data_IF_219617627870
#
_entry.id   IF_219617627870
#
_cell.length_a   1.000
_cell.length_b   1.000
_cell.length_c   1.000
_cell.angle_alpha   90.00
_cell.angle_beta   90.00
_cell.angle_gamma   90.00
#
_symmetry.space_group_name_H-M   'P 1'
#
loop_
_entity.id
_entity.type
_entity.pdbx_description
1 polymer ?
#
# COMPACT_ATOMS: atom_id res chain seq x y z
N UNK A 1 31.60 -5.75 63.21
CA UNK A 1 30.51 -4.80 63.75
C UNK A 1 29.21 -5.39 62.49
N UNK A 2 28.73 -6.70 63.11
CA UNK A 2 27.52 -7.25 62.24
C UNK A 2 26.10 -6.01 62.78
N UNK A 3 25.21 -5.82 61.65
CA UNK A 3 24.19 -5.06 61.41
C UNK A 3 23.12 -5.96 60.60
N UNK A 4 22.41 -7.29 61.13
CA UNK A 4 21.16 -7.81 60.88
C UNK A 4 20.00 -6.85 61.05
N UNK A 5 19.21 -6.31 60.01
CA UNK A 5 17.96 -5.71 60.24
C UNK A 5 16.91 -6.34 58.68
N UNK A 6 16.34 -6.90 58.85
CA UNK A 6 14.80 -7.44 59.17
C UNK A 6 14.29 -7.22 57.91
N UNK A 7 13.75 -8.17 56.98
CA UNK A 7 12.31 -7.74 56.15
C UNK A 7 11.17 -7.13 56.62
N UNK A 8 10.83 -6.87 55.71
CA UNK A 8 9.48 -6.02 56.00
C UNK A 8 8.75 -6.81 54.70
N UNK A 9 7.50 -7.33 54.91
CA UNK A 9 6.82 -8.11 54.09
C UNK A 9 5.61 -7.41 53.67
N UNK A 10 5.34 -6.93 52.07
CA UNK A 10 4.00 -7.23 51.69
C UNK A 10 3.52 -7.79 51.14
N UNK A 11 2.34 -8.47 51.47
CA UNK A 11 1.67 -9.56 50.54
C UNK A 11 -0.21 -9.00 50.32
N UNK A 12 -0.19 -8.48 49.25
CA UNK A 12 -1.56 -8.94 48.64
C UNK A 12 -1.51 -9.27 46.92
N UNK A 13 -1.85 -10.54 47.05
CA UNK A 13 -3.10 -11.04 46.55
C UNK A 13 -4.16 -10.24 45.62
N UNK A 14 -3.86 -10.68 44.50
CA UNK A 14 -4.57 -11.66 43.56
C UNK A 14 -5.06 -10.63 42.40
N UNK A 15 -4.90 -11.39 41.13
CA UNK A 15 -6.14 -12.07 40.67
C UNK A 15 -5.16 -13.24 39.31
N UNK A 16 -5.23 -14.52 39.34
CA UNK A 16 -4.73 -14.99 38.22
C UNK A 16 -5.99 -15.20 37.17
N UNK A 17 -5.33 -15.00 35.70
CA UNK A 17 -5.92 -15.64 34.62
C UNK A 17 -4.79 -16.37 33.87
N UNK A 18 -5.13 -17.83 33.89
CA UNK A 18 -4.10 -18.72 33.46
C UNK A 18 -5.05 -19.78 32.28
N UNK A 19 -4.62 -19.57 30.90
CA UNK A 19 -4.68 -20.49 30.06
C UNK A 19 -3.51 -20.15 29.13
N UNK A 20 -2.79 -20.88 28.73
CA UNK A 20 -2.09 -22.34 28.60
C UNK A 20 -3.37 -23.11 26.98
N UNK A 21 -2.21 -23.40 26.12
CA UNK A 21 -1.13 -23.88 25.82
C UNK A 21 -1.04 -24.01 24.07
N UNK A 22 0.25 -23.88 23.63
CA UNK A 22 1.17 -24.06 23.03
C UNK A 22 0.64 -24.74 21.60
N UNK A 23 1.68 -24.17 20.81
CA UNK A 23 2.11 -25.75 19.45
C UNK A 23 3.55 -25.12 19.42
N UNK A 24 4.66 -25.58 19.71
CA UNK A 24 6.13 -25.42 19.68
C UNK A 24 6.09 -26.94 18.27
N UNK A 25 6.76 -26.96 16.74
CA UNK A 25 8.32 -26.95 16.51
C UNK A 25 8.26 -26.19 15.34
N UNK A 26 9.55 -25.23 14.80
CA UNK A 26 10.87 -26.32 14.66
C UNK A 26 11.42 -24.99 14.33
N UNK A 27 12.94 -25.15 15.15
CA UNK A 27 13.91 -24.31 14.85
C UNK A 27 14.57 -24.44 13.40
N UNK A 28 14.89 -23.38 12.76
CA UNK A 28 15.87 -23.09 12.15
C UNK A 28 15.97 -21.86 11.67
N UNK A 29 17.08 -20.94 12.10
CA UNK A 29 17.53 -19.67 11.73
C UNK A 29 17.01 -18.70 11.76
N UNK A 30 17.70 -17.20 12.25
CA UNK A 30 17.22 -16.21 12.55
C UNK A 30 15.84 -15.81 13.03
N UNK A 31 15.57 -14.69 14.19
CA UNK A 31 14.82 -13.76 14.36
C UNK A 31 14.15 -13.12 12.79
N UNK A 32 13.22 -13.86 12.59
CA UNK A 32 12.71 -13.22 11.17
C UNK A 32 11.82 -12.12 12.20
N UNK A 33 11.95 -10.64 11.68
CA UNK A 33 11.42 -9.52 11.76
C UNK A 33 9.98 -10.25 12.03
N UNK A 34 9.10 -9.90 12.51
CA UNK A 34 7.40 -9.67 12.71
C UNK A 34 7.11 -9.45 11.17
N UNK A 35 6.89 -9.30 10.13
CA UNK A 35 6.41 -9.04 9.01
C UNK A 35 5.05 -8.55 8.92
N UNK A 36 4.53 -7.44 8.56
CA UNK A 36 2.82 -6.73 8.65
C UNK A 36 2.52 -7.10 7.28
N UNK A 37 2.31 -8.83 7.71
CA UNK A 37 2.13 -9.37 6.04
C UNK A 37 -0.02 -9.63 6.03
N UNK A 38 -0.27 -9.88 5.28
CA UNK A 38 -1.87 -9.87 5.45
C UNK A 38 -2.53 -11.20 5.83
N UNK A 39 -1.57 -11.85 6.51
CA UNK A 39 -2.29 -13.12 7.14
C UNK A 39 -3.07 -14.06 6.28
N UNK A 40 -3.36 -14.10 4.49
CA UNK A 40 -3.72 -14.83 3.84
C UNK A 40 -2.52 -16.27 3.53
N UNK A 41 -3.51 -17.11 3.25
CA UNK A 41 -2.70 -18.70 2.82
C UNK A 41 -2.03 -17.93 1.28
N UNK A 42 -1.34 -19.31 1.04
CA UNK A 42 -0.99 -19.19 -0.40
C UNK A 42 -2.27 -19.16 -1.08
N UNK A 43 -2.33 -18.09 -2.47
CA UNK A 43 -3.55 -17.79 -3.07
C UNK A 43 -3.10 -16.81 -3.68
N UNK A 44 -4.07 -16.69 -4.83
CA UNK A 44 -4.90 -15.66 -5.85
C UNK A 44 -6.03 -14.83 -5.45
N UNK A 45 -5.95 -13.70 -4.67
CA UNK A 45 -7.20 -12.78 -4.20
C UNK A 45 -7.40 -11.93 -5.09
N UNK A 46 -8.61 -11.46 -5.40
CA UNK A 46 -9.02 -10.03 -5.69
C UNK A 46 -9.38 -9.51 -4.37
N UNK A 47 -8.74 -8.00 -4.20
CA UNK A 47 -8.62 -6.93 -3.23
C UNK A 47 -8.98 -5.53 -3.68
N UNK A 48 -9.12 -5.08 -2.93
CA UNK A 48 -9.22 -3.36 -3.03
C UNK A 48 -8.13 -2.66 -2.48
N UNK A 49 -7.10 -2.74 -3.58
CA UNK A 49 -6.13 -1.10 -3.72
C UNK A 49 -6.05 -0.46 -4.76
N UNK A 50 -5.55 1.08 -3.84
CA UNK A 50 -6.05 1.97 -4.86
C UNK A 50 -4.95 3.20 -4.59
N UNK A 51 -4.44 3.13 -5.66
CA UNK A 51 -3.12 4.16 -5.85
C UNK A 51 -3.74 5.78 -6.39
N UNK A 52 -3.43 7.24 -5.26
CA UNK A 52 -4.20 8.31 -5.58
C UNK A 52 -3.40 9.40 -5.14
N UNK A 53 -3.28 10.68 -5.94
CA UNK A 53 -2.79 11.65 -5.40
C UNK A 53 -3.24 12.41 -4.59
N UNK A 54 -2.53 13.26 -3.51
CA UNK A 54 -3.05 13.26 -2.60
C UNK A 54 -4.05 14.86 -2.85
N UNK A 55 -4.83 15.25 -2.08
CA UNK A 55 -6.06 16.13 -2.08
C UNK A 55 -4.74 17.68 -2.15
N UNK A 56 -3.74 17.84 -1.52
CA UNK A 56 -2.89 19.00 -1.63
C UNK A 56 -2.62 19.36 -2.83
N UNK A 57 -1.88 18.24 -3.49
CA UNK A 57 -1.24 18.65 -4.84
C UNK A 57 -2.34 18.61 -6.52
N UNK A 58 -3.22 18.09 -5.85
CA UNK A 58 -4.51 18.10 -7.02
C UNK A 58 -5.41 19.17 -7.27
N UNK A 59 -5.62 19.41 -8.46
CA UNK A 59 -6.43 20.88 -8.67
C UNK A 59 -7.70 21.32 -8.53
N UNK A 60 -8.52 19.74 -8.20
CA UNK A 60 -9.68 19.52 -7.53
C UNK A 60 -9.60 19.56 -6.14
N UNK A 61 -8.70 19.87 -5.51
CA UNK A 61 -9.11 19.79 -3.55
C UNK A 61 -9.07 18.43 -3.40
N UNK A 62 -9.10 17.42 -3.90
CA UNK A 62 -9.94 15.65 -3.28
C UNK A 62 -9.05 15.00 -3.97
N UNK A 63 -8.68 13.83 -3.49
CA UNK A 63 -7.62 12.50 -3.57
C UNK A 63 -8.50 12.15 -5.11
N UNK A 64 -7.23 12.45 -5.94
CA UNK A 64 -7.14 11.69 -7.48
C UNK A 64 -6.57 10.23 -7.36
N UNK A 65 -7.96 9.30 -7.49
CA UNK A 65 -7.15 8.25 -7.81
C UNK A 65 -7.11 7.65 -9.04
N UNK A 66 -5.83 7.35 -9.39
CA UNK A 66 -5.71 6.82 -10.50
C UNK A 66 -5.61 5.68 -10.96
N UNK A 67 -6.20 4.42 -10.34
CA UNK A 67 -7.31 2.66 -10.42
C UNK A 67 -8.54 3.63 -10.53
N UNK A 68 -9.00 4.79 -10.97
CA UNK A 68 -10.30 5.05 -10.83
C UNK A 68 -10.51 5.76 -12.38
N UNK A 69 -11.40 4.87 -13.17
CA UNK A 69 -11.22 5.55 -14.77
C UNK A 69 -12.68 6.72 -15.13
N UNK A 70 -12.72 7.20 -14.22
CA UNK A 70 -13.64 8.36 -14.12
C UNK A 70 -12.62 9.70 -14.29
N UNK A 71 -13.48 10.25 -15.53
CA UNK A 71 -12.81 11.55 -16.22
C UNK A 71 -13.56 12.84 -16.32
N UNK A 72 -13.01 14.00 -16.45
CA UNK A 72 -14.21 14.81 -16.98
C UNK A 72 -14.27 15.04 -18.57
N UNK A 73 -15.42 15.51 -18.95
CA UNK A 73 -16.94 16.15 -17.97
C UNK A 73 -17.30 15.10 -17.69
N UNK A 74 -17.46 13.79 -17.94
CA UNK A 74 -18.38 13.01 -16.98
C UNK A 74 -18.18 12.17 -15.88
N UNK A 75 -17.23 13.26 -15.45
CA UNK A 75 -16.74 12.60 -13.74
C UNK A 75 -15.55 12.64 -13.50
N UNK A 76 -15.23 12.51 -12.27
CA UNK A 76 -13.81 12.45 -11.44
C UNK A 76 -13.58 11.76 -11.03
N UNK A 77 -11.95 11.41 -10.89
CA UNK A 77 -11.22 10.24 -10.29
C UNK A 77 -11.53 10.68 -8.21
N UNK A 78 -12.58 10.84 -7.81
CA UNK A 78 -12.50 11.59 -6.68
C UNK A 78 -13.30 10.08 -5.32
N UNK A 79 -13.27 9.18 -5.92
CA UNK A 79 -13.41 7.95 -5.22
C UNK A 79 -12.82 6.59 -5.13
N UNK A 80 -12.20 5.86 -4.52
CA UNK A 80 -11.71 4.69 -4.32
C UNK A 80 -12.48 3.52 -5.19
N UNK A 81 -11.84 2.77 -5.67
CA UNK A 81 -12.21 1.20 -6.70
C UNK A 81 -12.03 0.07 -5.80
N UNK A 82 -13.17 -0.33 -5.27
CA UNK A 82 -13.36 -1.61 -4.60
C UNK A 82 -13.08 -3.28 -5.68
N UNK A 83 -12.31 -4.47 -5.16
CA UNK A 83 -12.05 -5.75 -5.86
C UNK A 83 -11.16 -5.25 -6.77
N UNK A 84 -10.57 -4.54 -7.04
CA UNK A 84 -9.75 -3.62 -8.21
C UNK A 84 -8.29 -4.18 -8.64
N UNK A 85 -8.10 -5.16 -7.73
CA UNK A 85 -6.30 -5.46 -7.81
C UNK A 85 -6.28 -6.89 -7.60
N UNK A 86 -5.21 -7.66 -7.82
CA UNK A 86 -4.47 -9.05 -7.82
C UNK A 86 -3.76 -9.14 -7.02
N UNK A 87 -3.86 -9.99 -5.82
CA UNK A 87 -2.90 -10.13 -4.74
C UNK A 87 -2.62 -11.68 -4.61
N UNK A 88 -1.13 -11.93 -4.93
CA UNK A 88 -0.77 -13.08 -5.22
C UNK A 88 0.30 -13.88 -3.81
N UNK A 89 -0.55 -14.16 -2.78
CA UNK A 89 1.03 -14.88 -1.82
C UNK A 89 1.11 -16.08 -1.86
N UNK A 90 2.50 -15.92 -2.08
CA UNK A 90 3.55 -17.25 -2.84
C UNK A 90 4.21 -18.01 -2.22
N UNK A 91 4.50 -19.32 -1.87
CA UNK A 91 4.72 -20.09 -0.90
C UNK A 91 5.63 -19.80 -0.37
N UNK A 92 6.60 -19.04 -0.66
CA UNK A 92 7.49 -18.27 0.57
C UNK A 92 7.41 -17.21 1.58
N UNK A 93 6.14 -16.88 1.26
CA UNK A 93 5.22 -16.08 2.06
C UNK A 93 5.15 -14.84 1.59
N UNK A 94 6.20 -14.71 0.28
CA UNK A 94 5.96 -13.05 -0.43
C UNK A 94 4.99 -12.65 -1.19
N UNK A 95 4.18 -11.80 -0.98
CA UNK A 95 2.80 -10.64 -1.05
C UNK A 95 3.58 -10.16 -2.35
N UNK A 96 2.35 -10.09 -3.67
CA UNK A 96 2.99 -9.57 -4.79
C UNK A 96 1.41 -9.25 -5.25
N UNK A 97 1.18 -7.43 -5.42
CA UNK A 97 0.15 -6.85 -5.62
C UNK A 97 0.01 -6.25 -7.08
N UNK A 98 -0.73 -6.49 -7.56
CA UNK A 98 -1.00 -5.90 -8.93
C UNK A 98 -2.09 -4.68 -9.07
N UNK A 99 -1.85 -3.57 -9.43
CA UNK A 99 -2.76 -2.82 -9.09
C UNK A 99 -3.19 -2.02 -10.71
N UNK A 100 -4.24 -2.01 -10.99
CA UNK A 100 -4.76 -1.10 -12.07
C UNK A 100 -4.46 0.35 -12.29
N UNK A 101 -3.90 1.10 -13.31
CA UNK A 101 -3.66 2.73 -13.46
C UNK A 101 -4.16 2.87 -14.78
N UNK A 102 -5.72 2.80 -14.54
CA UNK A 102 -6.60 3.08 -15.65
C UNK A 102 -6.70 4.81 -15.70
N UNK A 103 -6.56 5.73 -15.01
CA UNK A 103 -7.10 7.05 -14.95
C UNK A 103 -6.38 7.86 -16.27
N UNK A 104 -7.28 8.29 -17.13
CA UNK A 104 -7.31 9.09 -18.48
C UNK A 104 -6.79 10.59 -17.81
N UNK A 105 -7.14 11.02 -16.81
CA UNK A 105 -6.83 12.52 -16.65
C UNK A 105 -6.10 12.94 -15.99
N UNK A 106 -5.40 11.73 -14.95
CA UNK A 106 -3.73 12.22 -14.49
C UNK A 106 -3.04 10.61 -15.08
N UNK A 107 -2.26 10.56 -16.00
CA UNK A 107 -1.28 9.38 -16.41
C UNK A 107 -0.20 9.56 -15.16
N UNK A 108 -0.13 8.60 -14.69
CA UNK A 108 1.53 8.19 -14.10
C UNK A 108 2.22 7.76 -15.09
N UNK A 109 3.56 8.37 -14.72
CA UNK A 109 5.16 7.78 -16.24
C UNK A 109 5.76 7.42 -15.20
N UNK A 110 5.87 7.88 -13.91
CA UNK A 110 7.04 6.99 -13.07
C UNK A 110 6.72 7.27 -11.49
N UNK A 111 7.93 6.51 -11.03
CA UNK A 111 7.27 6.64 -9.40
C UNK A 111 8.75 5.57 -8.75
N UNK A 112 9.32 5.93 -7.90
CA UNK A 112 10.70 5.60 -6.78
C UNK A 112 10.42 4.06 -7.05
N UNK A 113 11.25 3.41 -6.81
CA UNK A 113 11.32 1.66 -6.79
C UNK A 113 10.98 1.56 -5.23
N UNK A 114 11.06 1.95 -4.16
CA UNK A 114 10.13 2.14 -2.80
C UNK A 114 9.14 3.03 -2.53
N UNK A 115 8.30 2.73 -1.63
CA UNK A 115 7.62 3.71 -1.00
C UNK A 115 8.62 4.31 0.10
N UNK A 116 8.33 5.34 0.53
CA UNK A 116 8.89 6.43 1.70
C UNK A 116 9.94 6.22 3.02
N UNK A 117 8.37 4.95 3.62
CA UNK A 117 8.88 3.96 4.95
C UNK A 117 9.60 2.78 4.92
N UNK A 118 9.66 2.31 3.52
CA UNK A 118 9.86 1.33 2.97
C UNK A 118 9.78 -0.14 2.47
N UNK A 119 7.89 -0.23 3.05
CA UNK A 119 7.19 -1.06 3.57
C UNK A 119 6.81 -1.67 2.41
N UNK A 120 6.93 -1.29 1.22
CA UNK A 120 6.19 -1.43 -0.57
C UNK A 120 7.21 -1.49 -0.93
N UNK A 121 7.67 -2.35 -2.16
CA UNK A 121 9.16 -1.68 -3.08
C UNK A 121 7.87 -2.48 -4.68
N UNK A 122 8.53 -1.61 -5.75
CA UNK A 122 7.91 -2.04 -6.93
C UNK A 122 8.76 -3.06 -7.69
N UNK A 123 8.00 -4.22 -7.69
CA UNK A 123 8.70 -5.06 -8.93
C UNK A 123 8.24 -5.11 -10.23
N UNK A 124 7.68 -4.08 -10.85
CA UNK A 124 7.31 -4.09 -12.27
C UNK A 124 6.29 -3.37 -12.13
N UNK A 125 6.55 -2.38 -13.84
CA UNK A 125 5.25 -1.72 -14.08
C UNK A 125 5.03 -1.97 -15.83
N UNK A 126 3.67 -1.80 -16.18
CA UNK A 126 3.34 -2.10 -17.80
C UNK A 126 3.17 -0.91 -18.13
N UNK A 127 3.73 -0.46 -18.98
CA UNK A 127 3.15 0.72 -19.97
C UNK A 127 2.48 0.53 -20.97
N UNK A 128 1.53 1.57 -21.23
CA UNK A 128 0.50 1.22 -22.88
C UNK A 128 0.66 2.38 -23.40
N UNK A 129 0.49 3.07 -25.02
CA UNK A 129 0.68 3.77 -25.39
C UNK A 129 -0.81 4.84 -25.40
N UNK A 130 -0.37 5.78 -25.16
CA UNK A 130 -1.32 6.71 -24.45
C UNK A 130 -1.48 8.31 -25.31
N UNK A 131 -2.56 8.57 -25.47
CA UNK A 131 -2.75 9.93 -26.48
C UNK A 131 -3.48 10.73 -25.54
N UNK A 132 -2.30 11.96 -25.27
CA UNK A 132 -2.82 13.12 -24.62
C UNK A 132 -3.42 14.03 -25.18
N UNK A 133 -3.80 15.18 -25.09
CA UNK A 133 -4.31 16.34 -25.75
C UNK A 133 -3.10 17.84 -26.10
N UNK A 134 -2.72 17.92 -26.85
CA UNK A 134 -1.90 19.13 -27.25
C UNK A 134 -0.58 18.51 -27.15
N UNK A 135 0.24 17.11 -27.32
CA UNK A 135 1.21 16.87 -28.01
C UNK A 135 2.16 16.40 -26.27
N UNK A 136 1.67 16.02 -25.23
CA UNK A 136 2.13 15.25 -24.03
C UNK A 136 2.66 14.14 -24.43
N UNK A 137 2.77 13.10 -23.14
CA UNK A 137 3.83 11.96 -23.33
C UNK A 137 2.77 10.99 -24.22
N UNK A 138 3.20 9.68 -24.88
CA UNK A 138 2.82 8.99 -26.12
C UNK A 138 2.31 7.74 -25.34
N UNK A 139 2.87 7.23 -23.79
CA UNK A 139 2.40 6.25 -22.95
C UNK A 139 2.30 6.88 -21.60
N UNK A 140 1.64 5.84 -20.81
CA UNK A 140 1.98 5.84 -19.48
C UNK A 140 1.73 4.34 -18.46
N UNK A 141 1.66 4.14 -17.47
CA UNK A 141 1.96 3.17 -16.08
C UNK A 141 0.55 2.68 -16.78
N UNK A 142 0.03 1.91 -16.60
CA UNK A 142 -1.33 1.20 -16.80
C UNK A 142 -0.73 -0.15 -15.86
N UNK A 143 -0.54 -0.62 -15.58
CA UNK A 143 -0.10 -1.06 -14.14
C UNK A 143 1.18 -1.36 -13.40
N UNK A 144 1.20 -1.56 -12.18
CA UNK A 144 2.10 -1.88 -11.35
C UNK A 144 2.10 -2.99 -10.50
N UNK A 145 3.07 -3.94 -10.48
CA UNK A 145 3.02 -4.89 -8.99
C UNK A 145 3.70 -4.39 -8.11
N UNK A 146 3.63 -4.49 -7.11
CA UNK A 146 4.37 -4.29 -6.00
C UNK A 146 4.74 -5.14 -5.27
N UNK A 147 5.97 -5.59 -4.85
CA UNK A 147 5.94 -6.35 -3.28
C UNK A 147 5.44 -5.17 -1.84
N UNK A 148 4.16 -6.19 -1.07
CA UNK A 148 3.56 -5.88 -0.18
C UNK A 148 3.78 -6.44 1.29
N UNK A 149 4.82 -7.61 1.08
CA UNK A 149 5.14 -8.57 2.43
C UNK A 149 5.05 -7.93 3.43
N UNK A 150 5.81 -6.66 3.70
CA UNK A 150 6.36 -5.72 4.91
C UNK A 150 4.97 -4.82 5.11
N UNK A 151 3.83 -4.88 4.44
CA UNK A 151 2.42 -3.75 4.59
C UNK A 151 1.71 -4.08 4.90
N UNK A 152 1.59 -3.51 6.31
CA UNK A 152 0.41 -3.81 7.09
C UNK A 152 -1.20 -3.63 6.48
N UNK A 153 -1.04 -2.54 5.52
CA UNK A 153 -2.57 -2.46 4.72
C UNK A 153 -3.22 -1.16 5.93
N UNK A 154 -5.09 -1.58 5.51
CA UNK A 154 -5.61 -1.28 5.75
C UNK A 154 -5.78 0.16 5.81
N UNK A 155 -5.02 1.36 7.58
CA UNK A 155 -5.49 2.64 7.51
C UNK A 155 -3.87 2.89 7.14
N UNK A 156 -3.36 2.07 7.16
CA UNK A 156 -1.52 2.49 6.18
C UNK A 156 -1.71 2.84 5.15
N UNK A 157 -0.71 3.84 4.84
CA UNK A 157 -0.61 4.85 3.15
C UNK A 157 0.69 4.61 3.29
N UNK A 158 1.05 3.83 1.76
CA UNK A 158 2.52 3.87 1.38
C UNK A 158 2.76 4.82 0.22
N UNK A 159 3.53 5.84 0.60
CA UNK A 159 3.90 7.30 -0.11
C UNK A 159 5.14 6.96 -0.98
N UNK A 160 5.05 7.34 -1.95
CA UNK A 160 5.79 7.15 -3.37
C UNK A 160 6.30 8.58 -3.35
N UNK A 161 7.40 9.28 -3.38
CA UNK A 161 7.73 10.57 -3.31
C UNK A 161 9.37 11.06 -3.72
N UNK A 162 9.97 11.51 -4.63
CA UNK A 162 8.35 12.23 -5.60
C UNK A 162 8.19 11.36 -7.21
N UNK A 163 6.97 11.22 -7.34
CA UNK A 163 6.61 10.78 -8.32
C UNK A 163 6.48 11.24 -9.27
N UNK A 164 6.07 10.88 -11.06
CA UNK A 164 6.03 11.73 -12.17
C UNK A 164 4.79 11.30 -12.48
N UNK A 165 4.02 12.24 -12.82
CA UNK A 165 2.76 12.40 -13.89
C UNK A 165 2.42 13.21 -14.91
N UNK A 166 1.30 13.23 -15.91
CA UNK A 166 0.92 14.33 -16.32
C UNK A 166 -0.61 14.46 -15.99
N UNK A 167 -0.88 15.67 -16.12
CA UNK A 167 -1.97 16.03 -16.02
C UNK A 167 -2.71 16.23 -17.24
N UNK A 168 -4.19 15.43 -17.95
CA UNK A 168 -4.25 16.13 -18.97
C UNK A 168 -5.92 16.44 -19.26
N UNK A 169 -5.86 17.70 -17.84
CA UNK A 169 -7.42 18.06 -17.64
C UNK A 169 -6.82 19.35 -18.58
N UNK A 170 -7.93 19.90 -18.96
CA UNK A 170 -7.45 21.03 -19.73
C UNK A 170 -7.88 22.55 -19.10
N UNK A 171 -7.32 22.64 -17.58
CA UNK A 171 -7.19 24.13 -17.30
C UNK A 171 -6.05 23.57 -16.14
N UNK A 172 -5.57 22.44 -16.08
CA UNK A 172 -4.76 22.14 -15.56
C UNK A 172 -3.11 21.53 -16.13
N UNK A 173 -2.75 21.34 -17.36
CA UNK A 173 -2.41 20.58 -18.22
C UNK A 173 -0.88 20.92 -17.70
N UNK A 174 0.02 19.50 -18.06
CA UNK A 174 1.26 19.56 -18.01
C UNK A 174 2.09 18.14 -17.18
N UNK A 175 3.22 18.16 -17.65
CA UNK A 175 4.20 17.54 -16.37
C UNK A 175 3.98 17.84 -14.80
N UNK A 176 4.22 17.01 -14.06
CA UNK A 176 3.78 17.42 -12.93
C UNK A 176 4.56 16.47 -11.90
N UNK A 177 5.02 16.68 -10.51
CA UNK A 177 5.97 15.84 -9.90
C UNK A 177 4.90 15.96 -8.40
N UNK A 178 4.09 14.99 -8.06
CA UNK A 178 3.34 14.69 -6.86
C UNK A 178 3.83 13.37 -6.48
N UNK A 179 3.30 13.63 -5.08
CA UNK A 179 3.16 12.25 -4.19
C UNK A 179 2.21 11.24 -4.62
N UNK A 180 2.64 9.95 -4.58
CA UNK A 180 1.10 8.61 -5.17
C UNK A 180 1.78 7.74 -4.03
N UNK A 181 0.30 7.80 -3.35
CA UNK A 181 -0.12 6.57 -2.07
C UNK A 181 -0.81 5.87 -2.51
N UNK A 182 -0.44 4.48 -1.82
CA UNK A 182 -0.96 3.31 -2.14
C UNK A 182 -1.71 3.43 -0.39
N UNK A 183 -3.31 2.60 -0.70
CA UNK A 183 -3.63 1.93 -0.06
C UNK A 183 -4.21 0.55 -0.40
N UNK A 184 -4.30 -0.32 1.00
CA UNK A 184 -4.56 -1.61 0.47
C UNK A 184 -5.25 -2.18 1.21
N UNK A 185 -6.85 -2.77 1.45
CA UNK A 185 -7.38 -3.15 2.10
C UNK A 185 -7.16 -4.78 1.65
N UNK A 186 -6.44 -5.65 2.66
CA UNK A 186 -6.57 -6.63 2.67
C UNK A 186 -8.07 -7.67 3.28
N UNK A 187 -8.59 -7.04 3.98
CA UNK A 187 -9.70 -7.89 4.68
C UNK A 187 -10.83 -8.11 3.39
N UNK A 188 -10.76 -6.99 2.46
CA UNK A 188 -11.51 -7.22 1.02
C UNK A 188 -11.15 -8.41 0.33
N UNK A 189 -10.22 -9.14 0.45
CA UNK A 189 -9.83 -10.48 -0.23
C UNK A 189 -11.10 -11.42 -0.73
N UNK A 190 -10.73 -12.27 -1.67
CA UNK A 190 -12.28 -13.32 -2.26
C UNK A 190 -11.52 -13.55 -3.14
#
# INVERSE_FOLDING_TARGET
MSRTLRANRARFIGVALAALIAATSVLYGAAGQAHADSGLPVGTYTVSANLYVGAKDTPIGLNAYVTNPAAPPLGYPSSPVNSNATLQVLADGTELLTVPVVNSTFGVLGLPAASTDGAVAVQSSVTTPWSTAAGGPTSRISSVTFDVTDFAGGSTVATFAPSQEYANFFLYRGYKAWDLNLVVDFGSAA
#
